data_IF_027971719639
#
_entry.id   IF_027971719639
#
_cell.length_a   1.000
_cell.length_b   1.000
_cell.length_c   1.000
_cell.angle_alpha   90.00
_cell.angle_beta   90.00
_cell.angle_gamma   90.00
#
_symmetry.space_group_name_H-M   'P 1'
#
loop_
_entity.id
_entity.type
_entity.pdbx_description
1 polymer ?
#
# COMPACT_ATOMS: atom_id res chain seq x y z
N UNK A 1 -6.76 4.03 6.30
CA UNK A 1 -6.68 2.28 5.62
C UNK A 1 -7.91 2.50 4.50
N UNK A 2 -8.69 3.85 4.22
CA UNK A 2 -9.75 4.18 3.98
C UNK A 2 -9.91 5.45 2.97
N UNK A 3 -10.52 5.79 2.49
CA UNK A 3 -10.47 7.02 1.22
C UNK A 3 -10.20 8.49 2.25
N UNK A 4 -8.84 8.86 1.87
CA UNK A 4 -8.61 10.15 2.48
C UNK A 4 -9.54 11.13 2.84
N UNK A 5 -9.37 11.95 3.84
CA UNK A 5 -10.54 12.97 3.94
C UNK A 5 -9.40 14.46 3.36
N UNK A 6 -8.32 14.19 3.19
CA UNK A 6 -7.58 15.73 2.22
C UNK A 6 -5.91 15.11 1.84
N UNK A 7 -5.45 15.44 0.97
CA UNK A 7 -4.40 15.06 0.24
C UNK A 7 -3.53 16.62 0.26
N UNK A 8 -1.80 16.33 0.40
CA UNK A 8 -1.23 14.97 0.44
C UNK A 8 -1.97 14.09 2.01
N UNK A 9 -1.69 12.87 2.16
CA UNK A 9 -1.79 12.34 3.35
C UNK A 9 -0.41 12.31 4.11
N UNK A 10 -0.39 13.00 5.33
CA UNK A 10 0.17 13.24 6.63
C UNK A 10 0.19 12.27 7.97
N UNK A 11 1.23 12.35 8.60
CA UNK A 11 0.65 11.61 9.67
C UNK A 11 -0.19 11.74 10.79
N UNK A 12 -0.99 13.07 10.62
CA UNK A 12 -1.77 13.53 11.83
C UNK A 12 -3.36 13.60 10.79
N UNK A 13 -3.37 13.13 9.90
CA UNK A 13 -4.50 12.69 8.94
C UNK A 13 -5.57 11.67 9.99
N UNK A 14 -6.62 11.76 10.18
CA UNK A 14 -7.50 12.21 10.96
C UNK A 14 -8.00 10.70 11.19
N UNK A 15 -8.06 10.25 9.79
CA UNK A 15 -8.61 8.76 8.85
C UNK A 15 -7.62 7.65 9.32
N UNK A 16 -6.61 7.38 10.34
CA UNK A 16 -6.19 6.40 10.56
C UNK A 16 -7.07 5.02 11.68
N UNK A 17 -7.91 4.64 11.17
CA UNK A 17 -9.13 3.63 11.98
C UNK A 17 -10.37 4.11 11.49
N UNK A 18 -10.55 5.18 11.27
CA UNK A 18 -12.34 4.93 10.59
C UNK A 18 -12.34 4.67 9.17
N UNK A 19 -13.54 3.96 8.18
CA UNK A 19 -13.86 4.09 7.39
C UNK A 19 -12.89 2.79 6.80
N UNK A 20 -11.88 1.71 7.76
CA UNK A 20 -11.47 0.91 7.09
C UNK A 20 -12.04 -0.14 5.88
N UNK A 21 -11.71 0.37 4.52
CA UNK A 21 -12.56 -0.29 3.58
C UNK A 21 -12.47 -2.13 3.23
N UNK A 22 -11.58 -2.59 3.97
CA UNK A 22 -10.69 -4.07 3.83
C UNK A 22 -10.31 -4.75 5.17
N UNK A 23 -10.61 -6.22 5.61
CA UNK A 23 -9.24 -6.63 6.24
C UNK A 23 -8.26 -6.44 6.64
N UNK A 24 -7.46 -6.37 5.29
CA UNK A 24 -5.86 -5.91 5.03
C UNK A 24 -5.68 -4.57 5.81
N UNK A 25 -6.27 -3.81 5.39
CA UNK A 25 -6.22 -2.50 6.05
C UNK A 25 -6.66 -2.67 7.73
N UNK A 26 -7.16 -2.99 8.32
CA UNK A 26 -7.70 -3.62 9.32
C UNK A 26 -6.86 -4.33 10.42
N UNK A 27 -6.17 -4.83 9.89
CA UNK A 27 -4.99 -5.84 10.59
C UNK A 27 -3.71 -4.63 10.88
N UNK A 28 -3.32 -3.88 9.90
CA UNK A 28 -2.00 -3.24 9.88
C UNK A 28 -2.43 -2.46 10.98
N UNK A 29 -3.93 -1.50 10.77
CA UNK A 29 -4.85 -0.56 12.25
C UNK A 29 -4.42 -1.32 13.38
N UNK A 30 -4.70 -1.89 13.44
CA UNK A 30 -4.90 -3.14 15.07
C UNK A 30 -3.41 -3.25 15.25
N UNK A 31 -2.38 -3.74 14.24
CA UNK A 31 -0.98 -4.05 14.56
C UNK A 31 -0.90 -2.81 15.27
N UNK A 32 -0.50 -1.52 14.52
CA UNK A 32 0.32 -0.37 15.20
C UNK A 32 -0.69 0.20 16.22
N UNK A 33 -1.77 0.09 16.65
CA UNK A 33 -2.54 -0.02 18.25
C UNK A 33 -1.75 -0.49 19.46
N UNK A 34 -1.42 -2.09 19.09
CA UNK A 34 -0.97 -3.15 20.03
C UNK A 34 0.74 -2.50 20.33
N UNK A 35 1.14 -1.98 19.18
CA UNK A 35 2.93 -1.55 19.36
C UNK A 35 2.57 -0.56 20.15
N UNK A 36 1.47 0.26 20.08
CA UNK A 36 1.47 2.09 20.76
C UNK A 36 1.34 1.37 22.12
N UNK A 37 0.26 0.37 22.46
CA UNK A 37 0.29 0.08 23.73
C UNK A 37 1.55 -0.63 24.67
N UNK A 38 1.85 -0.95 23.84
CA UNK A 38 3.08 -2.10 24.33
C UNK A 38 4.08 -0.73 24.73
N UNK A 39 4.44 0.30 23.72
CA UNK A 39 5.62 0.84 24.23
C UNK A 39 5.06 1.42 25.31
N UNK A 40 3.45 2.20 25.47
CA UNK A 40 3.29 2.85 26.41
C UNK A 40 3.24 1.93 27.72
N UNK A 41 3.15 0.70 28.01
CA UNK A 41 3.20 -0.48 29.34
C UNK A 41 4.88 -0.57 29.30
N UNK A 42 5.74 -0.42 28.39
CA UNK A 42 7.04 -0.60 28.32
C UNK A 42 7.98 0.41 27.69
N UNK A 43 8.65 1.38 28.48
CA UNK A 43 9.03 2.88 28.42
C UNK A 43 10.45 2.62 27.43
N UNK A 44 10.98 0.84 27.85
CA UNK A 44 12.29 0.59 27.64
C UNK A 44 11.91 0.23 25.97
N UNK A 45 11.01 0.06 25.27
CA UNK A 45 10.65 -0.51 23.97
C UNK A 45 11.18 0.84 22.93
N UNK A 46 11.68 0.39 21.96
CA UNK A 46 11.71 1.32 20.50
C UNK A 46 10.68 0.64 19.46
N UNK A 47 9.90 1.31 18.85
CA UNK A 47 9.01 1.41 17.80
C UNK A 47 9.35 2.10 16.75
N UNK A 48 9.02 1.94 15.08
CA UNK A 48 9.17 2.54 14.01
C UNK A 48 7.99 1.90 13.29
N UNK A 49 6.91 3.07 13.41
CA UNK A 49 6.18 2.48 12.08
C UNK A 49 6.04 3.40 10.67
N UNK A 50 6.65 2.11 9.62
CA UNK A 50 6.74 2.50 8.45
C UNK A 50 5.29 2.30 7.74
N UNK A 51 4.55 3.74 7.09
CA UNK A 51 3.51 3.44 6.31
C UNK A 51 4.00 3.64 5.02
N UNK A 52 3.73 2.48 4.14
CA UNK A 52 4.17 2.57 2.61
C UNK A 52 2.90 2.99 1.99
N UNK A 53 3.24 3.78 0.95
CA UNK A 53 2.30 3.78 -0.26
C UNK A 53 2.26 2.85 -1.19
N UNK A 54 2.55 2.74 -2.20
CA UNK A 54 2.86 2.03 -3.36
C UNK A 54 4.10 1.95 -3.77
N UNK A 55 5.23 0.72 -2.83
CA UNK A 55 5.96 0.24 -3.76
C UNK A 55 6.39 -0.09 -4.93
N UNK A 56 7.43 0.04 -5.63
CA UNK A 56 7.90 0.33 -7.16
C UNK A 56 9.16 -0.23 -7.58
N UNK A 57 8.99 -0.68 -8.69
CA UNK A 57 10.78 -1.09 -9.03
C UNK A 57 11.37 -2.10 -8.65
N UNK A 58 12.52 -2.02 -9.04
CA UNK A 58 13.32 -3.31 -9.04
C UNK A 58 14.94 -2.50 -9.01
N UNK A 59 15.93 -3.68 -8.22
CA UNK A 59 17.17 -3.25 -7.88
C UNK A 59 18.01 -2.42 -9.07
N UNK A 60 18.73 -1.52 -9.26
CA UNK A 60 19.19 -1.40 -10.58
C UNK A 60 20.19 -2.14 -10.99
N UNK A 61 20.43 -3.36 -10.77
CA UNK A 61 21.15 -4.64 -11.29
C UNK A 61 20.49 -5.21 -12.49
N UNK A 62 18.87 -5.17 -11.90
CA UNK A 62 17.97 -6.03 -12.74
C UNK A 62 18.03 -7.42 -12.36
N UNK A 63 18.77 -7.64 -10.97
CA UNK A 63 18.89 -9.43 -10.66
C UNK A 63 17.71 -9.56 -9.70
N UNK A 64 17.05 -8.35 -9.01
CA UNK A 64 16.04 -8.56 -8.39
C UNK A 64 14.70 -7.77 -8.17
N UNK A 65 14.03 -8.15 -7.93
CA UNK A 65 12.41 -7.59 -8.18
C UNK A 65 11.04 -7.74 -7.37
N UNK A 66 10.20 -7.44 -8.22
CA UNK A 66 9.10 -7.89 -7.82
C UNK A 66 8.61 -9.24 -8.95
N UNK A 67 8.28 -10.59 -8.23
CA UNK A 67 8.30 -11.81 -9.14
C UNK A 67 6.52 -12.03 -8.65
N UNK A 68 5.78 -11.91 -9.06
CA UNK A 68 4.71 -12.23 -8.39
C UNK A 68 4.20 -13.56 -8.75
N UNK A 69 3.69 -14.76 -8.35
CA UNK A 69 3.35 -16.33 -8.24
C UNK A 69 1.84 -15.96 -9.42
N UNK A 70 1.82 -16.20 -10.78
CA UNK A 70 0.38 -16.24 -11.14
C UNK A 70 0.12 -15.25 -11.43
N UNK A 71 -1.23 -14.68 -12.13
CA UNK A 71 -1.37 -12.68 -12.36
C UNK A 71 -1.43 -12.18 -11.41
N UNK A 72 -0.86 -11.31 -11.43
CA UNK A 72 -0.39 -10.04 -10.72
C UNK A 72 -2.08 -9.39 -10.45
N UNK A 73 -1.98 -8.50 -9.00
CA UNK A 73 -3.18 -7.96 -8.48
C UNK A 73 -2.80 -6.33 -8.73
N UNK A 74 -1.70 -6.72 -8.40
CA UNK A 74 -0.64 -4.75 -8.25
C UNK A 74 -0.50 -4.15 -9.98
N UNK A 75 -0.78 -3.13 -9.96
CA UNK A 75 -0.46 -2.50 -11.52
C UNK A 75 0.67 -2.18 -12.24
N UNK A 76 1.59 -1.88 -11.29
CA UNK A 76 3.25 -2.25 -12.06
C UNK A 76 3.69 -3.79 -12.25
N UNK A 77 3.42 -4.94 -11.39
CA UNK A 77 3.95 -6.13 -12.00
C UNK A 77 2.72 -6.76 -13.16
N UNK A 78 1.78 -5.98 -13.43
CA UNK A 78 0.75 -6.45 -14.13
C UNK A 78 0.66 -5.48 -15.54
N UNK A 79 1.37 -4.50 -15.29
CA UNK A 79 2.24 -3.54 -17.02
C UNK A 79 3.12 -4.45 -17.10
N UNK A 80 4.52 -4.64 -16.32
CA UNK A 80 5.64 -4.92 -16.60
C UNK A 80 5.48 -6.78 -17.48
N UNK A 81 4.13 -7.44 -17.10
CA UNK A 81 4.44 -8.50 -17.65
C UNK A 81 3.36 -8.64 -19.02
N UNK A 82 2.15 -7.48 -19.18
CA UNK A 82 2.21 -7.01 -20.36
C UNK A 82 3.64 -6.73 -21.36
N UNK A 83 4.00 -6.00 -21.11
CA UNK A 83 5.12 -5.19 -22.00
C UNK A 83 6.50 -6.10 -22.28
N UNK A 84 6.37 -8.00 -21.48
CA UNK A 84 7.21 -8.76 -21.46
C UNK A 84 6.14 -9.97 -22.52
N UNK A 85 5.19 -9.70 -22.95
CA UNK A 85 4.20 -10.55 -23.73
C UNK A 85 3.60 -11.27 -23.00
N UNK A 86 3.77 -11.52 -21.46
CA UNK A 86 3.23 -12.61 -20.74
C UNK A 86 1.51 -12.52 -20.97
N UNK A 87 1.09 -10.90 -20.66
CA UNK A 87 -0.55 -10.75 -20.84
C UNK A 87 -0.70 -10.27 -22.26
N UNK A 88 -1.73 -10.20 -22.71
CA UNK A 88 -1.99 -9.36 -23.70
C UNK A 88 -1.78 -8.20 -24.10
N UNK A 89 -2.93 -7.89 -22.44
CA UNK A 89 -3.28 -6.25 -22.65
C UNK A 89 -3.42 -5.81 -20.95
N UNK A 90 -3.37 -4.79 -20.72
CA UNK A 90 -3.49 -4.01 -18.98
C UNK A 90 -5.17 -3.54 -18.77
N UNK A 91 -5.37 -4.11 -17.89
CA UNK A 91 -6.82 -4.02 -17.50
C UNK A 91 -6.98 -2.51 -16.55
N UNK A 92 -7.94 -1.26 -17.08
CA UNK A 92 -8.13 -0.21 -16.62
C UNK A 92 -9.31 -0.52 -15.58
N UNK A 93 -9.00 -0.18 -14.11
CA UNK A 93 -9.97 -0.02 -13.13
C UNK A 93 -10.82 1.19 -12.99
N UNK A 94 -11.50 1.36 -13.71
CA UNK A 94 -12.00 2.82 -13.18
C UNK A 94 -11.72 3.64 -14.29
N UNK A 95 -12.43 5.01 -15.28
CA UNK A 95 -12.02 6.07 -16.08
C UNK A 95 -12.69 7.70 -15.87
N UNK A 96 -13.30 7.48 -14.83
CA UNK A 96 -14.59 8.43 -14.08
C UNK A 96 -14.48 8.49 -12.52
N UNK A 97 -12.98 8.62 -12.58
CA UNK A 97 -12.01 9.89 -11.11
C UNK A 97 -12.13 11.07 -11.26
N UNK A 98 -12.69 11.85 -10.56
CA UNK A 98 -12.94 13.26 -10.97
C UNK A 98 -11.34 13.58 -10.80
N UNK A 99 -10.67 13.85 -11.54
CA UNK A 99 -9.31 13.87 -11.65
C UNK A 99 -8.90 15.35 -12.18
N UNK A 100 -8.72 16.42 -11.70
CA UNK A 100 -7.83 17.45 -12.79
C UNK A 100 -7.08 16.82 -14.26
N UNK A 101 -7.88 17.09 -15.10
CA UNK A 101 -6.27 16.85 -16.82
C UNK A 101 -5.42 17.49 -16.65
#
# INVERSE_FOLDING_TARGET
YGPPKYLPIDEKHPCVGDDITNPYGKSKYICEHILKDATAAHPEWNVILLRYFNPIGAHKTGLIGEDPIGRPNNLMPFIAQVAVGRLPYVNVFGTDYDTPD
#
